data_IF_201434794715
#
_entry.id   IF_201434794715
#
_cell.length_a   1.000
_cell.length_b   1.000
_cell.length_c   1.000
_cell.angle_alpha   90.00
_cell.angle_beta   90.00
_cell.angle_gamma   90.00
#
_symmetry.space_group_name_H-M   'P 1'
#
loop_
_entity.id
_entity.type
_entity.pdbx_description
1 polymer ?
#
# COMPACT_ATOMS: atom_id res chain seq x y z
N UNK A 1 0.39 15.12 -13.88
CA UNK A 1 0.12 13.28 -14.26
C UNK A 1 -0.08 12.58 -13.26
N UNK A 2 -0.70 11.35 -13.24
CA UNK A 2 -0.71 10.36 -12.21
C UNK A 2 -0.36 9.34 -13.27
N UNK A 3 0.92 8.86 -12.86
CA UNK A 3 2.28 7.97 -13.52
C UNK A 3 0.60 6.06 -13.49
N UNK A 4 1.28 5.74 -14.94
CA UNK A 4 0.20 4.95 -14.48
C UNK A 4 0.64 3.53 -13.69
N UNK A 5 1.81 3.85 -12.69
CA UNK A 5 2.15 2.91 -11.55
C UNK A 5 1.39 3.76 -10.36
N UNK A 6 1.43 4.99 -10.21
CA UNK A 6 0.66 5.67 -9.02
C UNK A 6 -1.04 5.21 -8.94
N UNK A 7 -1.10 5.46 -10.53
CA UNK A 7 -2.64 4.38 -10.42
C UNK A 7 -3.17 3.07 -10.11
N UNK A 8 -2.63 2.23 -9.74
CA UNK A 8 -2.26 1.08 -9.51
C UNK A 8 -1.61 0.95 -8.72
N UNK A 9 -0.64 1.74 -7.33
CA UNK A 9 -0.54 1.79 -6.02
C UNK A 9 -1.82 2.38 -5.17
N UNK A 10 -2.50 3.20 -5.73
CA UNK A 10 -3.63 3.83 -5.29
C UNK A 10 -4.79 2.97 -5.02
N UNK A 11 -5.36 2.02 -6.60
CA UNK A 11 -6.26 0.67 -6.17
C UNK A 11 -6.09 -0.25 -5.28
N UNK A 12 -4.57 -0.50 -5.26
CA UNK A 12 -4.10 -1.77 -4.19
C UNK A 12 -4.52 -1.08 -2.69
N UNK A 13 -3.85 0.46 -2.82
CA UNK A 13 -4.62 0.54 -0.94
C UNK A 13 -5.68 1.36 -0.73
N UNK A 14 -6.13 1.19 -1.56
CA UNK A 14 -7.96 1.23 -1.52
C UNK A 14 -8.37 0.27 -1.44
N UNK A 15 -8.18 -0.60 -2.32
CA UNK A 15 -9.00 -1.86 -1.65
C UNK A 15 -8.44 -2.49 -0.01
N UNK A 16 -7.25 -2.43 0.45
CA UNK A 16 -6.44 -2.55 1.35
C UNK A 16 -7.02 -1.68 3.00
N UNK A 17 -7.90 -0.45 2.42
CA UNK A 17 -8.58 0.13 3.50
C UNK A 17 -10.11 0.06 3.82
N UNK A 18 -10.88 -1.03 1.90
CA UNK A 18 -12.42 -1.73 2.01
C UNK A 18 -11.84 -2.70 2.90
N UNK A 19 -10.80 -3.57 3.15
CA UNK A 19 -10.93 -4.59 3.30
C UNK A 19 -10.90 -4.33 5.14
N UNK A 20 -9.89 -3.67 5.27
CA UNK A 20 -9.92 -2.73 6.84
C UNK A 20 -11.01 -2.30 7.68
N UNK A 21 -12.06 -1.41 6.94
CA UNK A 21 -12.79 -0.91 6.94
C UNK A 21 -14.11 -2.22 7.58
N UNK A 22 -14.08 -2.97 6.47
CA UNK A 22 -15.07 -4.18 6.40
C UNK A 22 -15.02 -5.32 7.54
N UNK A 23 -13.37 -5.30 8.59
CA UNK A 23 -13.22 -6.24 8.88
C UNK A 23 -13.06 -5.64 10.54
N UNK A 24 -12.96 -3.61 10.75
CA UNK A 24 -13.48 -3.37 11.93
C UNK A 24 -14.53 -3.08 12.21
N UNK A 25 -15.88 -2.65 11.34
CA UNK A 25 -17.34 -2.80 11.51
C UNK A 25 -17.50 -4.33 11.90
N UNK A 26 -16.50 -5.82 11.64
CA UNK A 26 -17.40 -6.47 12.28
C UNK A 26 -16.72 -7.16 13.86
N UNK A 27 -15.35 -6.68 13.85
CA UNK A 27 -14.95 -6.34 15.13
C UNK A 27 -15.74 -6.16 16.44
N UNK A 28 -15.87 -7.48 17.45
CA UNK A 28 -16.80 -7.28 19.05
C UNK A 28 -15.86 -7.24 20.08
N UNK A 29 -14.86 -6.59 19.96
CA UNK A 29 -13.76 -6.49 21.42
C UNK A 29 -12.75 -5.34 20.95
N UNK A 30 -12.28 -4.77 21.40
CA UNK A 30 -11.15 -3.67 21.68
C UNK A 30 -9.80 -4.76 21.24
N UNK A 31 -9.28 -5.57 22.10
CA UNK A 31 -8.21 -6.74 21.47
C UNK A 31 -8.46 -7.05 20.12
N UNK A 32 -9.43 -7.40 19.23
CA UNK A 32 -9.78 -7.64 17.98
C UNK A 32 -9.38 -6.28 17.00
N UNK A 33 -9.77 -5.36 17.48
CA UNK A 33 -9.70 -3.90 16.61
C UNK A 33 -8.86 -3.89 16.18
N UNK A 34 -7.85 -3.68 17.58
CA UNK A 34 -6.37 -3.65 17.99
C UNK A 34 -5.62 -4.37 16.95
N UNK A 35 -5.68 -5.83 16.86
CA UNK A 35 -5.39 -6.69 16.21
C UNK A 35 -5.39 -6.50 14.94
N UNK A 36 -6.44 -5.77 14.32
CA UNK A 36 -6.95 -5.92 12.79
C UNK A 36 -6.18 -4.58 12.24
N UNK A 37 -6.00 -3.55 13.31
CA UNK A 37 -4.97 -2.61 12.91
C UNK A 37 -3.82 -2.21 12.97
N UNK A 38 -3.53 -3.07 13.78
CA UNK A 38 -1.63 -4.03 13.50
C UNK A 38 -1.50 -4.69 12.37
N UNK A 39 -2.41 -5.50 11.64
CA UNK A 39 -2.40 -5.92 10.80
C UNK A 39 -2.14 -5.12 9.23
N UNK A 40 -3.17 -4.43 9.48
CA UNK A 40 -3.53 -3.46 7.80
C UNK A 40 -2.21 -2.05 8.02
N UNK A 41 -1.72 -2.30 9.26
CA UNK A 41 -0.71 -1.25 9.37
C UNK A 41 0.70 -1.93 8.48
N UNK A 42 0.96 -3.35 8.83
CA UNK A 42 1.94 -3.93 8.26
C UNK A 42 1.65 -4.33 6.86
N UNK A 43 0.83 -4.72 6.42
CA UNK A 43 0.32 -4.61 5.19
C UNK A 43 0.35 -3.54 4.24
N UNK A 44 0.23 -2.74 4.76
CA UNK A 44 0.33 -1.06 3.93
C UNK A 44 1.31 -0.54 3.65
N UNK A 45 2.33 -0.69 5.34
CA UNK A 45 3.75 -0.56 5.00
C UNK A 45 4.57 -0.91 3.96
N UNK A 46 4.38 -2.59 3.66
CA UNK A 46 4.48 -3.21 2.90
C UNK A 46 4.40 -2.68 1.54
N UNK A 47 3.17 -2.96 1.05
CA UNK A 47 2.58 -2.34 -0.21
C UNK A 47 3.60 -0.95 -0.85
N UNK A 48 3.88 0.02 0.29
CA UNK A 48 3.87 1.37 0.23
C UNK A 48 5.70 0.98 -0.06
N UNK A 49 6.64 0.12 0.49
CA UNK A 49 7.61 -0.17 0.31
C UNK A 49 7.78 -0.75 -0.83
N UNK A 50 7.15 -1.77 -1.29
CA UNK A 50 7.43 -2.28 -3.27
C UNK A 50 7.22 -0.69 -3.83
N UNK A 51 6.00 -0.14 -3.94
CA UNK A 51 5.32 0.77 -4.90
C UNK A 51 7.16 1.62 -5.35
N UNK A 52 7.96 1.91 -3.67
CA UNK A 52 8.91 2.98 -3.16
C UNK A 52 10.46 2.40 -4.40
N UNK A 53 9.98 1.26 -4.27
CA UNK A 53 11.28 -0.10 -5.41
C UNK A 53 11.19 0.17 -6.22
N UNK A 54 9.51 0.06 -6.93
CA UNK A 54 9.38 0.07 -8.55
C UNK A 54 9.60 1.10 -8.82
N UNK A 55 9.73 2.74 -8.27
CA UNK A 55 9.78 4.07 -8.72
C UNK A 55 11.61 4.35 -8.47
N UNK A 56 12.10 3.55 -7.78
CA UNK A 56 13.56 4.06 -7.70
C UNK A 56 14.07 3.21 -9.03
N UNK A 57 13.62 1.68 -9.31
CA UNK A 57 14.05 0.86 -10.15
C UNK A 57 13.55 1.73 -11.35
N UNK A 58 12.51 2.28 -11.65
CA UNK A 58 12.65 3.23 -12.60
C UNK A 58 13.00 4.42 -12.85
N UNK A 59 13.82 5.20 -11.62
CA UNK A 59 14.59 6.27 -12.04
C UNK A 59 15.83 5.63 -12.41
N UNK A 60 16.24 4.23 -11.76
CA UNK A 60 17.68 4.04 -12.19
C UNK A 60 17.62 3.58 -13.50
N UNK A 61 16.96 2.58 -14.78
CA UNK A 61 16.85 2.63 -15.48
C UNK A 61 16.56 4.16 -16.06
N UNK A 62 16.45 5.41 -16.18
CA UNK A 62 16.30 6.62 -16.45
C UNK A 62 17.65 7.08 -16.79
N UNK A 63 18.31 6.38 -15.32
CA UNK A 63 19.83 7.20 -15.54
C UNK A 63 21.30 6.96 -16.31
N UNK A 64 20.63 5.29 -16.34
CA UNK A 64 21.25 4.29 -17.49
C UNK A 64 21.12 5.04 -19.24
N UNK A 65 19.84 5.89 -19.30
CA UNK A 65 19.85 6.41 -20.51
C UNK A 65 20.57 7.49 -20.54
N UNK A 66 20.41 8.19 -19.74
CA UNK A 66 21.35 9.57 -19.15
C UNK A 66 22.67 9.69 -19.94
N UNK A 67 23.31 8.22 -19.42
CA UNK A 67 24.59 7.70 -19.66
C UNK A 67 25.11 7.46 -20.88
#
# INVERSE_FOLDING_TARGET
MVTPNSKSYFRSVEQSHRKYNAALRRARGRQTAMNIYWRHKREHEALLRRHLKEEMTELNQIKKKFK
#
